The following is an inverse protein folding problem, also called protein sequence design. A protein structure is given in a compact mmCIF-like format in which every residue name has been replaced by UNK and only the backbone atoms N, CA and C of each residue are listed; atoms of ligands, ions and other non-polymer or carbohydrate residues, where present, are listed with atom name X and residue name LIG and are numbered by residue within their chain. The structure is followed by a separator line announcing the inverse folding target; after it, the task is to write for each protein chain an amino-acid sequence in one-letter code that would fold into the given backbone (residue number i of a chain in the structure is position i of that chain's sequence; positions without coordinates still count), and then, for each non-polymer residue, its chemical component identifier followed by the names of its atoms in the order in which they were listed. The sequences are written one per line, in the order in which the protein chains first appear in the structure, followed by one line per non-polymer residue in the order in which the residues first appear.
data_IF_783137762347
#
_entry.id   IF_783137762347
#
_cell.length_a   1.000
_cell.length_b   1.000
_cell.length_c   1.000
_cell.angle_alpha   90.00
_cell.angle_beta   90.00
_cell.angle_gamma   90.00
#
_symmetry.space_group_name_H-M   'P 1'
#
loop_
_entity.id
_entity.type
_entity.pdbx_description
1 polymer ?
#
# COMPACT_ATOMS: atom_id res chain seq x y z
N UNK A 1 3.76 5.73 -12.00
CA UNK A 1 3.14 4.89 -13.02
C UNK A 1 2.56 5.80 -14.03
N UNK A 2 2.71 5.94 -15.49
CA UNK A 2 2.34 6.36 -16.72
C UNK A 2 0.55 5.92 -16.53
N UNK A 3 -0.21 7.17 -16.64
CA UNK A 3 -1.95 6.99 -16.24
C UNK A 3 -2.27 5.47 -17.86
N UNK A 4 -2.45 4.67 -17.16
CA UNK A 4 -3.13 3.23 -17.92
C UNK A 4 -3.92 4.00 -18.82
N UNK A 5 -4.40 3.74 -19.97
CA UNK A 5 -5.81 4.01 -20.74
C UNK A 5 -6.81 2.90 -20.20
N UNK A 6 -6.52 2.04 -19.39
CA UNK A 6 -7.15 1.61 -19.31
C UNK A 6 -7.48 1.20 -16.92
N UNK A 7 -8.49 1.21 -16.44
CA UNK A 7 -8.37 1.30 -15.06
C UNK A 7 -8.11 -0.23 -15.00
N UNK A 8 -7.39 -1.02 -13.33
CA UNK A 8 -7.97 -2.45 -13.18
C UNK A 8 -9.26 -2.74 -12.86
N UNK A 9 -10.52 -2.46 -12.99
CA UNK A 9 -11.13 -2.77 -12.98
C UNK A 9 -11.81 -3.26 -14.69
N UNK A 10 -11.41 -2.53 -15.45
CA UNK A 10 -11.89 -2.39 -17.18
C UNK A 10 -10.88 -3.43 -17.10
N UNK A 11 -9.44 -3.54 -16.68
CA UNK A 11 -8.89 -4.60 -16.94
C UNK A 11 -9.22 -6.40 -16.73
N UNK A 12 -9.82 -6.41 -15.51
CA UNK A 12 -10.55 -7.48 -15.17
C UNK A 12 -12.04 -7.92 -15.42
N UNK A 13 -12.78 -6.75 -16.30
CA UNK A 13 -13.46 -7.17 -16.81
C UNK A 13 -13.47 -7.66 -18.33
N UNK A 14 -12.54 -6.92 -19.25
CA UNK A 14 -11.68 -7.64 -20.10
C UNK A 14 -11.42 -9.44 -20.42
N UNK A 15 -10.66 -9.40 -19.02
CA UNK A 15 -10.28 -11.04 -18.85
C UNK A 15 -11.75 -11.94 -18.24
N UNK A 16 -12.79 -11.55 -17.62
CA UNK A 16 -13.48 -12.35 -17.68
C UNK A 16 -14.12 -12.27 -19.09
N UNK A 17 -14.52 -11.40 -20.43
CA UNK A 17 -15.75 -11.64 -21.16
C UNK A 17 -14.79 -12.77 -21.70
N UNK A 18 -13.23 -13.42 -21.98
CA UNK A 18 -12.82 -14.11 -22.58
C UNK A 18 -12.52 -15.25 -21.67
N UNK A 19 -13.10 -15.32 -19.95
CA UNK A 19 -12.99 -16.28 -19.21
C UNK A 19 -14.82 -17.18 -19.50
N UNK A 20 -15.64 -16.22 -19.77
CA UNK A 20 -16.89 -16.54 -19.88
C UNK A 20 -17.34 -17.11 -21.45
N UNK A 21 -15.82 -17.49 -22.30
CA UNK A 21 -16.28 -18.26 -23.45
C UNK A 21 -15.61 -17.48 -24.81
N UNK A 22 -15.80 -16.40 -24.37
CA UNK A 22 -14.63 -15.51 -25.60
C UNK A 22 -13.30 -15.64 -26.32
N UNK A 23 -13.12 -15.60 -27.34
CA UNK A 23 -11.91 -16.44 -27.80
C UNK A 23 -10.95 -14.34 -27.65
N UNK A 24 -9.77 -14.92 -27.00
CA UNK A 24 -9.37 -13.97 -27.28
C UNK A 24 -8.87 -12.78 -28.02
N UNK A 25 -8.94 -13.61 -29.08
CA UNK A 25 -8.63 -12.73 -31.05
C UNK A 25 -9.60 -11.78 -30.95
N UNK A 26 -11.26 -12.21 -30.40
CA UNK A 26 -12.60 -11.56 -30.10
C UNK A 26 -11.78 -10.28 -29.18
N UNK A 27 -11.70 -10.51 -27.53
CA UNK A 27 -11.33 -9.48 -27.03
C UNK A 27 -10.68 -8.79 -27.02
N UNK A 28 -9.50 -9.20 -27.93
CA UNK A 28 -8.39 -7.97 -28.31
C UNK A 28 -8.60 -6.80 -29.32
N UNK A 29 -9.55 -7.88 -29.96
CA UNK A 29 -10.18 -6.63 -31.30
C UNK A 29 -11.21 -5.55 -30.97
N UNK A 30 -12.16 -5.97 -29.78
CA UNK A 30 -13.21 -5.11 -29.28
C UNK A 30 -12.41 -4.21 -28.26
N UNK A 31 -11.46 -4.24 -27.62
CA UNK A 31 -11.39 -3.45 -26.88
C UNK A 31 -9.73 -2.81 -27.22
N UNK A 32 -9.68 -2.97 -28.75
CA UNK A 32 -8.23 -1.90 -29.11
C UNK A 32 -7.04 -2.45 -28.48
N UNK A 33 -6.83 -4.07 -27.98
CA UNK A 33 -5.43 -4.48 -27.39
C UNK A 33 -4.89 -5.23 -27.81
N UNK A 34 -3.49 -5.36 -27.69
CA UNK A 34 -3.00 -6.76 -28.80
C UNK A 34 -2.78 -7.79 -28.03
N UNK A 35 -2.86 -9.00 -28.39
CA UNK A 35 -2.46 -10.30 -27.23
C UNK A 35 -1.35 -10.06 -26.53
N UNK A 36 -0.35 -9.59 -26.86
CA UNK A 36 0.52 -9.62 -25.63
C UNK A 36 0.20 -8.84 -24.13
N UNK A 37 -0.60 -7.67 -24.96
CA UNK A 37 -1.19 -6.71 -23.65
C UNK A 37 -1.95 -7.67 -22.69
N UNK A 38 -2.79 -8.41 -23.70
CA UNK A 38 -3.80 -8.87 -22.94
C UNK A 38 -3.05 -10.10 -22.16
N UNK A 39 -1.92 -11.03 -22.21
CA UNK A 39 -1.70 -11.87 -21.41
C UNK A 39 -0.68 -11.14 -20.73
N UNK A 40 -0.27 -9.80 -20.59
CA UNK A 40 0.43 -9.79 -19.34
C UNK A 40 -0.65 -9.17 -18.17
N UNK A 41 -2.14 -8.42 -18.73
CA UNK A 41 -2.88 -8.27 -17.91
C UNK A 41 -3.28 -9.73 -17.07
N UNK A 42 -3.18 -10.30 -17.88
CA UNK A 42 -4.16 -12.29 -17.63
C UNK A 42 -2.97 -12.48 -16.16
N UNK A 43 -1.75 -12.31 -16.72
CA UNK A 43 -0.55 -12.88 -15.37
C UNK A 43 -0.91 -12.20 -14.12
N UNK A 44 -0.93 -10.53 -14.46
CA UNK A 44 -1.16 -9.58 -13.54
C UNK A 44 -2.49 -9.83 -12.48
N UNK A 45 -3.62 -9.89 -13.05
CA UNK A 45 -4.72 -9.88 -12.86
C UNK A 45 -6.04 -11.13 -13.30
N UNK A 46 -5.22 -12.07 -13.83
CA UNK A 46 -6.18 -13.35 -14.01
C UNK A 46 -6.46 -13.82 -12.98
N UNK A 47 -7.60 -14.79 -12.36
CA UNK A 47 -8.03 -15.01 -11.47
C UNK A 47 -8.61 -14.50 -10.23
N UNK A 48 -8.52 -12.86 -10.60
CA UNK A 48 -8.92 -11.91 -9.45
C UNK A 48 -10.45 -11.36 -9.81
N UNK A 49 -11.06 -11.55 -8.69
CA UNK A 49 -12.54 -10.88 -9.12
C UNK A 49 -12.72 -9.39 -8.72
N UNK A 50 -13.14 -8.55 -9.55
CA UNK A 50 -13.66 -7.06 -9.49
C UNK A 50 -13.53 -6.48 -7.81
N UNK A 51 -14.58 -7.36 -7.11
CA UNK A 51 -14.34 -7.86 -5.38
C UNK A 51 -12.81 -7.64 -4.81
N UNK A 52 -12.43 -8.74 -5.62
CA UNK A 52 -10.59 -8.67 -4.17
C UNK A 52 -9.89 -7.66 -5.08
N UNK A 53 -9.85 -7.00 -6.30
CA UNK A 53 -9.37 -6.24 -6.55
C UNK A 53 -9.51 -4.88 -5.62
N UNK A 54 -10.83 -4.61 -5.77
CA UNK A 54 -11.42 -3.08 -5.07
C UNK A 54 -10.54 -3.46 -3.24
N UNK A 55 -10.88 -4.59 -2.73
CA UNK A 55 -10.47 -5.01 -1.47
C UNK A 55 -8.99 -4.72 -1.44
N UNK A 56 -8.22 -5.16 -1.83
CA UNK A 56 -6.87 -5.06 -2.21
C UNK A 56 -6.55 -3.34 -2.19
N UNK A 57 -6.89 -2.79 -3.21
CA UNK A 57 -6.70 -1.64 -3.16
C UNK A 57 -7.24 -0.51 -1.84
N UNK A 58 -8.16 -0.91 -0.99
CA UNK A 58 -8.80 -0.40 0.47
C UNK A 58 -7.71 -0.85 1.30
N UNK A 59 -7.10 -2.25 1.34
CA UNK A 59 -6.45 -2.42 2.36
C UNK A 59 -5.32 -1.95 1.94
N UNK A 60 -4.34 -1.66 0.98
CA UNK A 60 -3.49 -1.22 0.89
C UNK A 60 -3.24 0.33 1.60
N UNK A 61 -4.36 0.80 0.78
CA UNK A 61 -4.65 2.32 1.39
C UNK A 61 -4.69 2.68 3.09
N UNK A 62 -5.21 1.46 3.69
CA UNK A 62 -5.97 1.58 4.87
C UNK A 62 -4.49 1.51 5.66
N UNK A 63 -3.58 -0.17 5.04
CA UNK A 63 -2.36 0.06 5.46
C UNK A 63 -1.52 1.22 5.85
N UNK A 64 -1.26 1.85 4.24
CA UNK A 64 -0.42 2.89 4.47
C UNK A 64 -1.04 4.10 4.78
N UNK A 65 -2.05 4.20 5.30
CA UNK A 65 -2.24 5.85 6.28
C UNK A 65 -2.01 4.50 7.77
N UNK A 66 -1.89 3.75 8.52
CA UNK A 66 -1.59 2.93 9.73
C UNK A 66 -0.58 3.08 9.79
N UNK A 67 -0.29 2.83 9.15
CA UNK A 67 1.71 3.05 8.89
C UNK A 67 2.14 4.49 9.62
N UNK A 68 1.53 5.27 8.64
CA UNK A 68 1.90 6.90 8.83
C UNK A 68 1.68 7.17 10.47
N UNK A 69 0.42 6.90 10.98
CA UNK A 69 -0.05 7.15 12.58
C UNK A 69 0.55 6.74 13.11
N UNK A 70 1.63 5.52 12.98
CA UNK A 70 2.22 4.33 13.62
C UNK A 70 3.36 5.41 13.98
N UNK A 71 3.57 5.43 12.79
CA UNK A 71 5.37 6.41 12.45
C UNK A 71 4.81 7.93 13.56
N UNK A 72 4.08 8.28 13.22
CA UNK A 72 3.98 9.71 14.33
C UNK A 72 3.70 9.35 15.20
N UNK A 73 2.94 8.40 16.24
CA UNK A 73 2.59 8.08 17.40
C UNK A 73 4.00 7.26 18.34
N UNK A 74 4.88 6.89 17.45
CA UNK A 74 6.04 6.33 17.71
C UNK A 74 7.46 7.39 18.11
N UNK A 75 7.17 8.49 17.14
CA UNK A 75 7.66 9.78 17.26
C UNK A 75 7.24 10.67 18.67
N UNK A 76 6.22 10.83 18.96
CA UNK A 76 5.61 11.24 19.99
C UNK A 76 5.57 10.91 21.26
N UNK A 77 5.79 9.33 21.02
CA UNK A 77 6.41 8.70 22.59
C UNK A 77 7.45 8.77 22.61
N UNK A 78 8.55 8.64 21.71
CA UNK A 78 9.86 9.08 21.65
C UNK A 78 10.27 10.16 22.61
N UNK A 79 9.86 11.21 21.71
CA UNK A 79 9.95 12.90 22.67
C UNK A 79 9.38 12.52 23.88
N UNK A 80 8.28 12.33 24.15
CA UNK A 80 7.65 12.46 25.79
C UNK A 80 8.44 11.41 26.52
N UNK A 81 8.82 10.20 26.59
CA UNK A 81 10.24 9.58 27.03
C UNK A 81 11.12 10.16 27.15
N UNK A 82 11.79 11.11 25.98
CA UNK A 82 13.10 11.70 26.28
C UNK A 82 12.73 12.73 27.44
N UNK A 83 11.47 14.14 27.22
CA UNK A 83 11.46 14.69 28.15
C UNK A 83 10.87 14.25 29.36
N UNK A 84 10.33 13.23 29.71
CA UNK A 84 10.50 12.38 31.22
C UNK A 84 11.32 12.13 31.67
N UNK A 85 12.16 11.53 30.63
CA UNK A 85 13.92 11.21 31.10
C UNK A 85 14.48 12.68 31.75
N UNK A 86 14.75 13.86 31.20
CA UNK A 86 15.05 15.09 31.28
C UNK A 86 14.50 15.81 32.78
N UNK A 87 13.26 15.55 33.07
CA UNK A 87 12.10 16.28 33.54
C UNK A 87 12.24 15.25 35.14
N UNK A 88 11.80 13.81 35.27
CA UNK A 88 12.12 13.27 36.54
C UNK A 88 13.14 12.19 36.64
N UNK A 89 14.25 12.41 35.57
CA UNK A 89 15.51 11.39 35.78
C UNK A 89 15.88 11.70 36.81
N UNK A 90 16.85 10.82 37.81
CA UNK A 90 17.34 10.66 38.98
C UNK A 90 18.37 11.98 39.06
N UNK A 91 18.31 12.78 40.16
CA UNK A 91 19.07 13.91 40.10
C UNK A 91 20.75 13.52 39.82
N UNK A 92 21.27 14.58 38.59
CA UNK A 92 22.62 14.58 38.89
C UNK A 92 23.41 15.19 39.80
N UNK A 93 23.77 13.95 40.62
CA UNK A 93 24.74 14.49 41.78
C UNK A 93 25.83 15.05 41.39
N UNK A 94 25.91 16.32 41.84
CA UNK A 94 27.15 16.99 41.70
C UNK A 94 27.91 16.63 42.84
N UNK A 95 28.93 16.12 42.80
CA UNK A 95 29.53 15.60 43.69
C UNK A 95 30.09 16.95 43.99
N UNK A 96 29.89 17.67 45.13
CA UNK A 96 30.48 18.39 45.34
C UNK A 96 31.42 17.85 46.26
N UNK A 97 32.72 17.91 45.68
CA UNK A 97 34.07 17.84 46.21
C UNK A 97 33.93 19.31 46.77
N UNK A 98 33.82 19.77 48.08
CA UNK A 98 34.23 20.77 49.15
C UNK A 98 35.51 20.20 49.82
N UNK A 99 36.69 20.24 49.39
CA UNK A 99 37.56 19.69 50.39
C UNK A 99 37.58 20.87 51.81
N UNK A 100 37.51 20.61 52.73
CA UNK A 100 38.38 21.28 54.08
C UNK A 100 37.85 20.54 55.23
#
# INVERSE_FOLDING_TARGET
MKSSRFSEEQIIGILKEQESGMSTAEVCRRHGISSATFYKWKAKFGGLEVSDARRLKQLEDENARLKRLLADAVLDNAMLKEIASKTYGPPRLQVVFSMN
#
